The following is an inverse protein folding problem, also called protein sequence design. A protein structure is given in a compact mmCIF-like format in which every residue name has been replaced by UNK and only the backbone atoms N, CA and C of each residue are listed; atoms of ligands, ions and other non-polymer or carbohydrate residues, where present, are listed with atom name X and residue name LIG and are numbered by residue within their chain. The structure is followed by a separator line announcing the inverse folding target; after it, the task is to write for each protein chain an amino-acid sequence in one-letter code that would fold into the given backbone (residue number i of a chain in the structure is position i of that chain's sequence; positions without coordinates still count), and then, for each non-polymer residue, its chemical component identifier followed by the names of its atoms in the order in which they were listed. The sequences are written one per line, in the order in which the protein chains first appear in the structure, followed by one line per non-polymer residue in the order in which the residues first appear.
data_IF_782560044034
#
_entry.id   IF_782560044034
#
_cell.length_a   1.000
_cell.length_b   1.000
_cell.length_c   1.000
_cell.angle_alpha   90.00
_cell.angle_beta   90.00
_cell.angle_gamma   90.00
#
_symmetry.space_group_name_H-M   'P 1'
#
loop_
_entity.id
_entity.type
_entity.pdbx_description
1 polymer ?
#
# COMPACT_ATOMS: atom_id res chain seq x y z
N UNK A 1 0.70 4.47 16.86
CA UNK A 1 0.90 3.22 15.21
C UNK A 1 1.53 3.37 14.27
N UNK A 2 2.34 3.03 13.63
CA UNK A 2 3.12 2.61 12.51
C UNK A 2 2.33 1.97 11.30
N UNK A 3 2.04 2.64 9.85
CA UNK A 3 1.66 1.63 9.31
C UNK A 3 2.39 2.28 7.91
N UNK A 4 2.96 0.91 7.23
CA UNK A 4 3.82 1.13 5.44
C UNK A 4 2.63 1.00 4.39
N UNK A 5 2.44 2.61 3.74
CA UNK A 5 1.24 2.36 2.41
C UNK A 5 2.15 1.89 1.35
N UNK A 6 2.17 1.15 0.79
CA UNK A 6 2.47 0.33 -0.32
C UNK A 6 1.51 0.92 -1.73
N UNK A 7 2.19 2.00 -2.33
CA UNK A 7 1.25 3.03 -3.14
C UNK A 7 1.91 2.26 -4.29
N UNK A 8 0.42 1.69 -5.41
CA UNK A 8 0.95 0.97 -6.88
C UNK A 8 0.36 1.39 -7.43
N UNK A 9 0.29 3.00 -7.59
CA UNK A 9 -0.13 4.43 -8.56
C UNK A 9 0.13 5.51 -7.84
N UNK A 10 0.01 6.42 -8.56
CA UNK A 10 -0.05 7.98 -8.63
C UNK A 10 -1.57 8.21 -8.60
N UNK A 11 -2.07 9.11 -7.66
CA UNK A 11 -3.43 9.72 -7.55
C UNK A 11 -3.58 10.42 -9.11
N UNK A 12 -4.81 10.86 -9.33
CA UNK A 12 -4.92 11.92 -10.47
C UNK A 12 -4.84 13.38 -9.88
N UNK A 13 -4.89 13.84 -11.27
CA UNK A 13 -4.58 15.49 -10.31
C UNK A 13 -5.76 15.72 -9.89
N UNK A 14 -7.05 15.51 -10.33
CA UNK A 14 -8.49 15.92 -10.16
C UNK A 14 -8.34 15.53 -8.50
N UNK A 15 -7.73 14.40 -8.66
CA UNK A 15 -8.55 13.85 -7.06
C UNK A 15 -7.47 14.38 -5.93
N UNK A 16 -5.85 14.61 -6.69
CA UNK A 16 -4.75 15.62 -6.12
C UNK A 16 -5.42 16.69 -5.24
N UNK A 17 -6.57 17.85 -6.43
CA UNK A 17 -6.38 19.17 -5.74
C UNK A 17 -7.63 18.51 -4.91
N UNK A 18 -8.29 17.77 -4.35
CA UNK A 18 -9.34 17.57 -3.30
C UNK A 18 -8.86 17.15 -2.07
N UNK A 19 -7.99 16.00 -2.50
CA UNK A 19 -7.48 15.02 -1.10
C UNK A 19 -5.83 15.44 -0.72
N UNK A 20 -5.35 16.23 -1.53
CA UNK A 20 -3.80 15.85 -1.43
C UNK A 20 -3.42 14.66 -1.99
N UNK A 21 -2.13 13.82 -1.37
CA UNK A 21 -1.78 12.99 -1.65
C UNK A 21 -2.09 11.46 -1.12
N UNK A 22 -2.31 10.36 -1.61
CA UNK A 22 -2.69 8.94 -1.09
C UNK A 22 -2.25 8.99 0.38
N UNK A 23 -1.02 9.10 0.65
CA UNK A 23 -0.65 9.02 2.36
C UNK A 23 -1.49 10.31 2.90
N UNK A 24 -1.52 11.68 2.67
CA UNK A 24 -1.89 12.08 3.03
C UNK A 24 -3.87 11.99 3.35
N UNK A 25 -4.42 11.20 2.53
CA UNK A 25 -5.39 11.43 2.84
C UNK A 25 -5.73 9.85 3.67
N UNK A 26 -5.04 9.09 3.59
CA UNK A 26 -5.18 8.04 4.60
C UNK A 26 -4.78 8.37 5.98
N UNK A 27 -3.68 9.02 6.13
CA UNK A 27 -3.13 9.64 7.44
C UNK A 27 -4.68 10.67 8.22
N UNK A 28 -5.15 11.02 7.25
CA UNK A 28 -6.04 12.12 7.56
C UNK A 28 -7.44 10.83 7.96
N UNK A 29 -7.75 10.21 7.53
CA UNK A 29 -9.10 8.82 8.15
C UNK A 29 -8.72 8.63 9.11
N UNK A 30 -7.12 8.18 9.02
CA UNK A 30 -6.88 7.04 10.31
C UNK A 30 -6.36 7.69 11.39
N UNK A 31 -6.27 8.91 11.53
CA UNK A 31 -5.77 9.77 12.49
C UNK A 31 -7.06 10.29 13.50
N UNK A 32 -8.61 10.17 12.60
CA UNK A 32 -9.70 10.16 13.20
C UNK A 32 -9.97 9.40 14.29
N UNK A 33 -9.37 8.08 14.23
CA UNK A 33 -10.03 6.86 15.24
C UNK A 33 -8.65 6.21 15.85
N UNK A 34 -7.00 6.86 15.10
CA UNK A 34 -6.44 6.90 15.80
C UNK A 34 -5.36 7.83 15.86
N UNK A 35 -5.36 8.43 16.87
CA UNK A 35 -4.62 9.92 16.73
C UNK A 35 -3.30 9.77 16.66
N UNK A 36 -2.85 8.76 16.82
CA UNK A 36 -1.16 8.61 17.02
C UNK A 36 -0.73 7.66 15.78
N UNK A 37 -1.62 7.53 14.97
CA UNK A 37 -0.85 6.60 13.10
C UNK A 37 -0.07 7.49 12.76
N UNK A 38 0.75 7.22 12.35
CA UNK A 38 1.69 7.32 11.14
C UNK A 38 1.95 6.41 9.92
N UNK A 39 2.24 7.17 8.62
CA UNK A 39 2.06 6.20 7.44
C UNK A 39 3.66 6.77 7.04
N UNK A 40 4.17 5.43 6.24
CA UNK A 40 5.13 5.98 5.50
C UNK A 40 5.37 5.32 4.67
N UNK A 41 5.13 5.77 3.11
CA UNK A 41 4.99 5.43 2.13
C UNK A 41 6.38 5.12 1.03
N UNK A 42 6.09 4.11 0.23
CA UNK A 42 6.72 3.56 -0.40
C UNK A 42 6.08 3.54 -2.03
N UNK A 43 7.16 3.54 -2.97
CA UNK A 43 6.64 3.89 -4.38
C UNK A 43 6.71 2.20 -5.09
N UNK A 44 5.53 1.30 -4.53
CA UNK A 44 5.44 -0.21 -4.82
C UNK A 44 5.57 -0.22 -6.29
N UNK A 45 5.04 0.58 -6.99
CA UNK A 45 4.51 0.77 -8.55
C UNK A 45 6.05 1.25 -9.01
N UNK A 46 7.11 1.41 -8.48
CA UNK A 46 8.59 1.71 -9.04
C UNK A 46 9.47 1.04 -8.05
N UNK A 47 8.68 -0.22 -7.21
CA UNK A 47 9.50 -1.50 -7.10
C UNK A 47 10.09 -0.72 -5.31
N UNK A 48 9.98 0.39 -5.01
CA UNK A 48 10.34 0.40 -3.84
C UNK A 48 9.51 0.05 -2.65
N UNK A 49 10.01 -1.17 -1.64
CA UNK A 49 9.19 -1.89 -0.84
C UNK A 49 9.98 -1.79 0.36
N UNK A 50 9.54 -2.06 1.33
CA UNK A 50 10.54 -1.97 2.96
C UNK A 50 11.29 -3.27 3.02
N UNK A 51 12.74 -2.78 3.57
CA UNK A 51 13.63 -4.15 3.51
C UNK A 51 13.13 -5.38 4.13
N UNK A 52 12.24 -5.11 4.92
CA UNK A 52 11.99 -5.98 6.29
C UNK A 52 10.57 -6.06 6.46
N UNK A 53 9.50 -7.33 6.48
CA UNK A 53 8.16 -7.47 6.43
C UNK A 53 7.68 -6.92 7.92
N UNK A 54 8.34 -7.01 8.74
CA UNK A 54 8.21 -6.35 10.36
C UNK A 54 8.63 -4.70 10.88
N UNK A 55 8.59 -3.97 9.36
CA UNK A 55 9.23 -2.70 9.50
C UNK A 55 7.96 -1.92 9.73
N UNK A 56 6.61 -2.19 9.85
CA UNK A 56 5.46 -1.72 10.43
C UNK A 56 4.66 -2.67 10.84
N UNK A 57 3.86 -1.75 11.77
CA UNK A 57 2.67 -2.90 12.44
C UNK A 57 1.75 -3.52 11.74
N UNK A 58 1.38 -2.87 10.02
CA UNK A 58 0.26 -3.14 9.67
C UNK A 58 1.11 -3.04 7.43
N UNK A 59 0.35 -2.75 6.84
CA UNK A 59 0.66 -2.42 5.83
C UNK A 59 -0.50 -2.47 5.24
N UNK A 60 -0.96 -1.33 4.26
CA UNK A 60 -2.26 -0.49 3.31
C UNK A 60 -1.47 -0.73 1.53
N UNK A 61 -2.02 -1.65 0.74
CA UNK A 61 -2.07 -1.24 -0.39
C UNK A 61 -3.14 -0.42 -1.12
N UNK A 62 -2.69 0.20 -1.94
CA UNK A 62 -3.17 1.62 -2.45
C UNK A 62 -4.20 0.95 -3.97
N UNK A 63 -5.21 1.81 -4.29
CA UNK A 63 -5.63 1.27 -5.67
C UNK A 63 -4.09 1.90 -6.83
N UNK A 64 -5.11 1.45 -8.18
CA UNK A 64 -4.19 1.41 -9.11
C UNK A 64 -4.76 1.34 -10.44
N UNK A 65 -4.67 2.36 -11.49
CA UNK A 65 -4.94 1.78 -12.91
C UNK A 65 -4.67 0.39 -13.90
N UNK A 66 -3.64 -0.20 -12.93
CA UNK A 66 -2.88 -1.16 -13.45
C UNK A 66 -3.75 -2.58 -13.24
N UNK A 67 -4.02 -3.55 -13.98
CA UNK A 67 -4.27 -4.53 -13.24
C UNK A 67 -3.15 -5.73 -12.67
N UNK A 68 -3.89 -6.45 -11.82
CA UNK A 68 -2.97 -7.49 -11.03
C UNK A 68 -2.36 -8.72 -12.12
N UNK A 69 -2.93 -8.65 -13.43
CA UNK A 69 -2.90 -9.40 -14.08
C UNK A 69 -1.82 -9.23 -15.62
N UNK A 70 -1.11 -7.70 -15.31
CA UNK A 70 -0.67 -7.08 -16.36
C UNK A 70 0.79 -7.83 -16.67
N UNK A 71 0.99 -8.73 -15.60
CA UNK A 71 2.62 -9.18 -16.11
C UNK A 71 4.03 -8.27 -15.64
N UNK A 72 3.76 -6.98 -15.11
CA UNK A 72 4.51 -5.97 -14.96
C UNK A 72 5.37 -6.57 -13.55
N UNK A 73 6.65 -6.22 -13.86
CA UNK A 73 7.84 -6.93 -12.68
C UNK A 73 7.79 -6.09 -11.31
N UNK A 74 7.39 -4.81 -11.45
CA UNK A 74 7.20 -4.99 -9.46
C UNK A 74 5.93 -5.34 -9.27
N UNK A 75 5.10 -5.66 -10.12
CA UNK A 75 3.95 -6.53 -9.40
C UNK A 75 3.94 -7.88 -8.96
N UNK A 76 4.65 -8.55 -9.29
CA UNK A 76 5.61 -9.59 -8.65
C UNK A 76 6.44 -9.51 -7.87
N UNK A 77 7.03 -8.43 -7.85
CA UNK A 77 8.22 -8.14 -6.93
C UNK A 77 7.12 -7.84 -4.92
N UNK A 78 5.77 -7.31 -5.79
CA UNK A 78 5.17 -6.61 -4.43
C UNK A 78 4.22 -7.66 -4.18
N UNK A 79 4.10 -9.11 -4.71
CA UNK A 79 3.21 -10.38 -4.81
C UNK A 79 4.21 -10.93 -3.97
N UNK A 80 5.60 -11.17 -3.84
CA UNK A 80 6.60 -11.91 -2.90
C UNK A 80 6.45 -11.44 -1.78
N UNK A 81 6.36 -9.63 -1.90
CA UNK A 81 6.43 -9.04 -0.63
C UNK A 81 5.42 -9.35 0.27
N UNK A 82 4.14 -9.45 -0.43
CA UNK A 82 2.88 -9.90 0.39
C UNK A 82 2.81 -11.33 1.21
N UNK A 83 3.33 -12.51 -0.25
CA UNK A 83 3.71 -13.65 0.62
C UNK A 83 4.48 -13.67 1.85
N UNK A 84 5.64 -12.73 1.76
CA UNK A 84 6.08 -12.07 3.45
C UNK A 84 5.35 -11.97 4.49
N UNK A 85 4.76 -11.13 4.32
CA UNK A 85 3.47 -10.29 5.54
C UNK A 85 3.16 -11.62 5.81
N UNK A 86 1.98 -12.15 4.52
CA UNK A 86 1.23 -13.33 5.49
C UNK A 86 1.74 -14.58 6.14
N UNK A 87 3.28 -14.77 5.90
CA UNK A 87 3.92 -15.75 6.34
C UNK A 87 4.23 -15.16 8.05
N UNK A 88 4.87 -13.97 8.23
CA UNK A 88 4.89 -13.23 9.31
C UNK A 88 3.97 -13.10 10.20
N UNK A 89 2.19 -13.07 9.64
CA UNK A 89 1.44 -12.55 10.10
C UNK A 89 1.32 -10.68 10.69
N UNK A 90 1.67 -10.25 9.31
CA UNK A 90 1.60 -8.91 9.67
C UNK A 90 0.09 -8.21 9.08
N UNK A 91 -0.49 -7.68 9.48
CA UNK A 91 -1.71 -7.17 8.95
C UNK A 91 -1.60 -6.20 7.36
N UNK A 92 -2.74 -6.43 6.98
CA UNK A 92 -2.74 -6.47 5.89
C UNK A 92 -3.99 -5.67 5.27
N UNK A 93 -4.23 -4.82 4.31
CA UNK A 93 -5.37 -3.67 4.01
C UNK A 93 -4.88 -3.70 2.23
N UNK A 94 -5.92 -4.34 1.55
CA UNK A 94 -5.76 -3.56 0.25
C UNK A 94 -7.19 -3.25 -0.46
N UNK A 95 -6.73 -1.94 -1.16
CA UNK A 95 -7.78 -1.22 -1.53
C UNK A 95 -8.13 -1.41 -3.02
N UNK A 96 -9.02 -1.95 -3.96
CA UNK A 96 -9.29 -1.92 -5.20
C UNK A 96 -8.09 -2.68 -5.68
N UNK A 97 -7.46 -2.46 -6.91
CA UNK A 97 -6.13 -3.14 -7.08
C UNK A 97 -5.58 -4.02 -5.86
N UNK A 98 -5.24 -3.48 -4.94
CA UNK A 98 -4.69 -3.41 -3.56
C UNK A 98 -5.37 -4.84 -2.97
N UNK A 99 -6.78 -4.72 -3.00
CA UNK A 99 -7.47 -6.46 -2.77
C UNK A 99 -7.24 -7.66 -3.63
N UNK A 100 -7.39 -7.15 -4.80
CA UNK A 100 -7.04 -8.09 -5.75
C UNK A 100 -5.62 -8.83 -5.96
N UNK A 101 -4.60 -7.97 -5.25
CA UNK A 101 -3.03 -8.27 -5.43
C UNK A 101 -3.29 -9.43 -4.38
N UNK A 102 -3.85 -9.23 -2.43
CA UNK A 102 -3.94 -9.66 -1.94
C UNK A 102 -4.48 -11.54 -2.42
N UNK A 103 -5.33 -11.07 -2.87
CA UNK A 103 -6.13 -12.63 -2.91
C UNK A 103 -5.23 -13.38 -4.35
N UNK A 104 -3.99 -12.94 -5.13
CA UNK A 104 -3.37 -13.38 -6.40
C UNK A 104 -1.99 -13.89 -5.30
N UNK A 105 -1.67 -13.07 -4.43
CA UNK A 105 -0.65 -13.88 -3.70
C UNK A 105 -0.10 -14.91 -2.95
#
# INVERSE_FOLDING_TARGET
MNIGLLQCDAMSASMQLVFGNCATLFQHLLTQTVPTCSIVTYRADQGQLPLHPTAHHAYLISGSHHSVNEGAPWIDGLCHFLKSLQQTHIKTIGICFGHQLIAKA
#
